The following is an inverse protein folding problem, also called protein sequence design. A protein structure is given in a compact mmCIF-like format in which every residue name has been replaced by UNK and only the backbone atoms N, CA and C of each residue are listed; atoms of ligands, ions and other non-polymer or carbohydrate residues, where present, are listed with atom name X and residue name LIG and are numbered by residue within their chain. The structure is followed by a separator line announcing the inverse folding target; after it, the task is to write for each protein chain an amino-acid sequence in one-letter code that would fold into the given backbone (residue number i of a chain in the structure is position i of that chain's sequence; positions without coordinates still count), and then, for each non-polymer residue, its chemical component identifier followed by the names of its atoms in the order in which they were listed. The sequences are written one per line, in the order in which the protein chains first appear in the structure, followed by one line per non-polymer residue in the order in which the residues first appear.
data_IF_384557929767
#
_entry.id   IF_384557929767
#
_cell.length_a   1.000
_cell.length_b   1.000
_cell.length_c   1.000
_cell.angle_alpha   90.00
_cell.angle_beta   90.00
_cell.angle_gamma   90.00
#
_symmetry.space_group_name_H-M   'P 1'
#
loop_
_entity.id
_entity.type
_entity.pdbx_description
1 polymer ?
#
# COMPACT_ATOMS: atom_id res chain seq x y z
N UNK A 1 42.36 58.39 -9.13
CA UNK A 1 41.69 56.98 -8.55
C UNK A 1 40.15 56.98 -8.45
N UNK A 2 39.69 56.85 -9.65
CA UNK A 2 37.81 56.48 -9.59
C UNK A 2 37.73 55.38 -10.30
N UNK A 3 37.12 53.86 -9.83
CA UNK A 3 37.01 52.55 -10.24
C UNK A 3 35.54 52.73 -10.91
N UNK A 4 35.04 52.37 -12.18
CA UNK A 4 33.94 52.00 -12.78
C UNK A 4 33.86 50.68 -11.74
N UNK A 5 32.36 51.06 -11.16
CA UNK A 5 31.65 49.56 -10.51
C UNK A 5 30.85 49.13 -11.53
N UNK A 6 31.13 48.23 -12.62
CA UNK A 6 30.28 47.78 -13.72
C UNK A 6 29.42 46.73 -12.45
N UNK A 7 28.45 47.62 -12.52
CA UNK A 7 27.47 46.59 -11.69
C UNK A 7 26.77 45.66 -12.71
N UNK A 8 26.98 44.19 -12.92
CA UNK A 8 25.73 43.26 -13.88
C UNK A 8 24.59 43.81 -12.90
N UNK A 9 23.89 44.00 -14.09
CA UNK A 9 22.83 43.76 -13.96
C UNK A 9 21.94 42.08 -14.62
N UNK A 10 21.46 41.68 -13.28
CA UNK A 10 20.66 40.17 -13.68
C UNK A 10 19.63 40.51 -14.82
N UNK A 11 19.77 40.35 -15.73
CA UNK A 11 18.42 40.56 -16.68
C UNK A 11 16.87 39.75 -15.96
N UNK A 12 15.95 40.04 -15.90
CA UNK A 12 14.75 39.30 -15.87
C UNK A 12 14.70 38.12 -16.51
N UNK A 13 14.77 37.17 -16.08
CA UNK A 13 14.46 35.81 -17.03
C UNK A 13 13.06 35.94 -18.05
N UNK A 14 13.31 35.98 -19.17
CA UNK A 14 12.28 35.85 -20.21
C UNK A 14 10.90 34.40 -19.90
N UNK A 15 10.31 34.96 -20.16
CA UNK A 15 9.43 33.75 -19.47
C UNK A 15 9.22 32.66 -20.65
N UNK A 16 10.00 33.16 -22.09
CA UNK A 16 10.33 31.98 -22.80
C UNK A 16 10.82 31.22 -21.91
N UNK A 17 12.09 31.67 -21.51
CA UNK A 17 13.41 30.80 -20.88
C UNK A 17 12.97 29.95 -19.58
N UNK A 18 11.84 30.56 -19.29
CA UNK A 18 11.23 29.85 -17.68
C UNK A 18 10.27 28.64 -18.21
N UNK A 19 9.59 28.85 -19.49
CA UNK A 19 8.88 27.87 -20.10
C UNK A 19 9.50 26.55 -21.04
N UNK A 20 10.92 26.97 -21.22
CA UNK A 20 11.56 26.23 -21.69
C UNK A 20 12.48 25.24 -20.79
N UNK A 21 12.73 25.95 -19.91
CA UNK A 21 13.43 25.07 -18.56
C UNK A 21 12.25 24.35 -18.05
N UNK A 22 11.64 24.92 -17.40
CA UNK A 22 9.93 23.80 -16.85
C UNK A 22 10.04 22.94 -18.05
N UNK A 23 10.10 22.65 -19.71
CA UNK A 23 9.28 22.00 -20.40
C UNK A 23 11.01 20.83 -20.09
N UNK A 24 11.85 21.42 -20.22
CA UNK A 24 13.18 20.71 -20.60
C UNK A 24 13.24 19.65 -19.21
N UNK A 25 12.49 19.95 -17.93
CA UNK A 25 12.59 19.65 -16.66
C UNK A 25 11.07 18.78 -16.46
N UNK A 26 10.44 18.98 -17.15
CA UNK A 26 9.48 17.79 -16.81
C UNK A 26 9.44 17.14 -18.10
N UNK A 27 10.16 17.23 -19.73
CA UNK A 27 10.60 16.06 -20.17
C UNK A 27 11.77 14.69 -19.47
N UNK A 28 12.71 16.02 -18.74
CA UNK A 28 13.47 15.41 -18.35
C UNK A 28 13.16 14.33 -16.96
N UNK A 29 12.24 14.48 -16.12
CA UNK A 29 11.49 13.65 -15.26
C UNK A 29 11.02 12.25 -15.76
N UNK A 30 9.69 12.78 -16.56
CA UNK A 30 9.12 11.84 -17.43
C UNK A 30 10.12 10.42 -18.61
N UNK A 31 11.19 10.98 -19.33
CA UNK A 31 11.91 10.33 -19.52
C UNK A 31 13.03 9.53 -18.79
N UNK A 32 13.32 9.78 -17.49
CA UNK A 32 14.28 9.12 -16.37
C UNK A 32 14.02 7.52 -16.18
N UNK A 33 12.16 7.68 -15.74
CA UNK A 33 12.42 6.04 -15.97
C UNK A 33 12.80 4.98 -17.46
N UNK A 34 12.07 5.53 -18.23
CA UNK A 34 12.76 4.98 -19.19
C UNK A 34 14.01 5.00 -20.13
N UNK A 35 15.05 6.02 -19.70
CA UNK A 35 16.24 5.89 -19.46
C UNK A 35 17.01 5.16 -18.24
N UNK A 36 16.59 4.92 -17.34
CA UNK A 36 17.13 3.90 -16.24
C UNK A 36 16.90 2.46 -16.92
N UNK A 37 15.43 2.17 -17.14
CA UNK A 37 15.43 0.96 -17.90
C UNK A 37 15.88 0.30 -19.03
N UNK A 38 16.19 1.20 -19.86
CA UNK A 38 17.10 1.21 -21.15
C UNK A 38 18.54 0.93 -20.87
N UNK A 39 19.28 0.81 -19.54
CA UNK A 39 20.17 0.51 -19.16
C UNK A 39 20.53 -1.03 -18.33
N UNK A 40 19.50 -1.42 -18.11
CA UNK A 40 19.24 -2.72 -18.19
C UNK A 40 19.91 -4.00 -19.04
N UNK A 41 20.16 -5.21 -18.64
CA UNK A 41 20.58 -6.29 -19.42
C UNK A 41 19.09 -6.95 -19.98
N UNK A 42 18.49 -6.92 -19.25
CA UNK A 42 16.91 -7.54 -19.77
C UNK A 42 16.12 -6.34 -20.36
N UNK A 43 16.18 -5.31 -20.53
CA UNK A 43 16.02 -4.29 -21.98
C UNK A 43 16.71 -4.71 -23.40
N UNK A 44 18.07 -4.90 -23.08
CA UNK A 44 18.63 -5.37 -24.42
C UNK A 44 18.30 -6.43 -24.80
N UNK A 45 18.33 -7.85 -23.64
CA UNK A 45 17.92 -8.64 -24.51
C UNK A 45 16.20 -8.99 -25.26
N UNK A 46 15.06 -8.39 -24.21
CA UNK A 46 13.92 -8.07 -25.14
C UNK A 46 14.12 -7.59 -26.22
N UNK A 47 14.34 -6.27 -26.58
CA UNK A 47 14.72 -5.62 -27.49
C UNK A 47 15.62 -6.53 -28.67
N UNK A 48 16.46 -6.95 -28.82
CA UNK A 48 16.69 -8.05 -29.35
C UNK A 48 15.99 -9.49 -30.16
N UNK A 49 15.03 -9.59 -29.24
CA UNK A 49 14.32 -10.96 -29.11
C UNK A 49 12.55 -9.97 -29.24
N UNK A 50 12.34 -8.93 -29.87
CA UNK A 50 11.19 -8.19 -30.14
C UNK A 50 9.57 -9.32 -30.59
N UNK A 51 10.00 -10.19 -30.81
CA UNK A 51 8.92 -11.44 -31.36
C UNK A 51 8.06 -11.65 -29.90
N UNK A 52 8.85 -11.66 -29.15
CA UNK A 52 8.28 -11.70 -27.86
C UNK A 52 7.15 -10.69 -27.48
N UNK A 53 6.86 -10.04 -27.97
CA UNK A 53 5.90 -8.77 -28.36
C UNK A 53 4.99 -8.67 -28.86
N UNK A 54 4.96 -9.80 -30.13
CA UNK A 54 4.20 -10.36 -31.07
C UNK A 54 2.52 -9.87 -30.76
N UNK A 55 2.11 -10.49 -29.80
CA UNK A 55 1.15 -10.97 -29.01
C UNK A 55 1.19 -10.93 -27.37
N UNK A 56 0.04 -10.76 -26.80
CA UNK A 56 -0.41 -11.06 -25.73
C UNK A 56 -0.05 -12.66 -24.85
N UNK A 57 -0.36 -13.32 -25.45
CA UNK A 57 -0.06 -14.87 -25.11
C UNK A 57 0.99 -15.16 -25.90
N UNK A 58 1.66 -14.75 -26.49
CA UNK A 58 3.55 -14.91 -26.81
C UNK A 58 4.13 -14.20 -25.81
N UNK A 59 4.01 -12.99 -25.09
CA UNK A 59 4.33 -12.09 -24.06
C UNK A 59 4.63 -13.08 -22.88
N UNK A 60 2.80 -13.31 -22.89
CA UNK A 60 3.25 -14.48 -21.26
C UNK A 60 3.23 -15.50 -20.99
N UNK A 61 3.41 -16.56 -22.13
CA UNK A 61 3.95 -17.77 -22.40
C UNK A 61 5.56 -17.84 -22.46
N UNK A 62 5.96 -16.33 -22.69
CA UNK A 62 7.36 -16.75 -23.13
C UNK A 62 8.86 -15.48 -22.33
N UNK A 63 7.68 -14.73 -21.50
CA UNK A 63 8.78 -13.91 -20.57
C UNK A 63 8.10 -13.81 -19.03
N UNK A 64 6.54 -13.74 -19.33
CA UNK A 64 6.14 -13.59 -17.86
C UNK A 64 5.53 -14.82 -17.24
N UNK A 65 5.18 -15.90 -18.07
CA UNK A 65 5.18 -17.21 -17.21
C UNK A 65 6.65 -17.68 -16.56
N UNK A 66 7.78 -17.73 -17.57
CA UNK A 66 8.85 -18.75 -17.04
C UNK A 66 9.56 -17.50 -15.97
N UNK A 67 9.58 -16.42 -15.99
CA UNK A 67 9.74 -16.02 -14.92
C UNK A 67 9.20 -16.27 -13.91
N UNK A 68 7.94 -16.26 -13.66
CA UNK A 68 7.01 -16.59 -12.73
C UNK A 68 7.32 -18.01 -12.13
N UNK A 69 7.67 -18.88 -12.98
CA UNK A 69 8.14 -20.34 -12.80
C UNK A 69 9.48 -20.19 -12.17
N UNK A 70 10.32 -19.22 -12.41
CA UNK A 70 11.72 -19.59 -12.22
C UNK A 70 12.04 -18.67 -10.80
N UNK A 71 11.27 -17.66 -10.81
CA UNK A 71 11.16 -16.71 -9.51
C UNK A 71 10.41 -18.02 -8.17
N UNK A 72 9.67 -18.60 -8.98
CA UNK A 72 8.97 -19.10 -7.45
C UNK A 72 9.82 -20.63 -7.25
N UNK A 73 10.19 -21.21 -8.47
CA UNK A 73 11.46 -22.19 -7.76
C UNK A 73 12.14 -21.82 -7.06
N UNK A 74 13.17 -20.69 -7.27
CA UNK A 74 13.90 -19.92 -6.47
C UNK A 74 13.52 -19.70 -5.28
N UNK A 75 12.29 -18.88 -5.29
CA UNK A 75 11.69 -18.56 -3.75
C UNK A 75 11.53 -19.91 -2.55
N UNK A 76 11.17 -21.13 -3.39
CA UNK A 76 10.92 -21.93 -2.46
C UNK A 76 12.35 -22.87 -1.96
N UNK A 77 13.30 -22.59 -2.74
CA UNK A 77 14.84 -22.98 -2.47
C UNK A 77 14.99 -22.34 -1.73
N UNK A 78 15.34 -20.93 -2.06
CA UNK A 78 15.95 -19.84 -0.82
C UNK A 78 15.00 -20.10 0.80
N UNK A 79 13.66 -19.69 0.72
CA UNK A 79 12.46 -20.30 1.92
C UNK A 79 12.96 -21.43 2.41
N UNK A 80 13.15 -22.47 1.47
CA UNK A 80 13.07 -24.10 2.07
C UNK A 80 11.34 -24.10 2.78
N UNK A 81 10.58 -23.67 1.88
CA UNK A 81 9.00 -24.25 1.39
C UNK A 81 9.04 -25.66 1.39
N UNK A 82 8.67 -26.60 2.29
CA UNK A 82 8.26 -27.95 1.74
C UNK A 82 7.04 -27.94 2.48
N UNK A 83 6.01 -27.52 2.80
CA UNK A 83 4.75 -27.22 3.57
C UNK A 83 3.58 -27.20 1.98
N UNK A 84 2.35 -27.80 2.35
CA UNK A 84 1.37 -27.53 1.42
C UNK A 84 0.28 -26.04 1.44
N UNK A 85 1.69 -25.39 1.90
CA UNK A 85 0.83 -23.66 1.69
C UNK A 85 2.11 -23.08 1.09
N UNK A 86 3.22 -23.88 0.75
CA UNK A 86 4.07 -23.05 -0.24
C UNK A 86 3.68 -22.34 -1.40
N UNK A 87 2.50 -22.99 -2.52
CA UNK A 87 2.26 -22.65 -2.74
C UNK A 87 1.74 -21.13 -3.10
N UNK A 88 0.91 -21.22 -1.81
CA UNK A 88 0.29 -19.72 -1.38
C UNK A 88 0.96 -18.67 -1.36
N UNK A 89 2.18 -18.90 -0.59
CA UNK A 89 3.05 -18.21 -0.18
C UNK A 89 3.46 -17.63 -1.38
N UNK A 90 4.42 -18.43 -2.35
CA UNK A 90 4.99 -17.93 -3.42
C UNK A 90 4.39 -17.20 -4.11
N UNK A 91 2.72 -17.55 -4.53
CA UNK A 91 1.93 -16.31 -4.76
C UNK A 91 1.63 -15.24 -4.15
N UNK A 92 1.62 -14.94 -3.03
CA UNK A 92 1.38 -14.32 -2.33
C UNK A 92 2.95 -12.83 -2.21
N UNK A 93 3.83 -13.64 -2.32
CA UNK A 93 5.23 -12.82 -2.13
C UNK A 93 5.56 -12.32 -3.87
N UNK A 94 4.93 -13.48 -4.69
CA UNK A 94 5.09 -12.44 -5.95
C UNK A 94 4.18 -11.60 -6.21
N UNK A 95 2.76 -11.63 -6.07
CA UNK A 95 1.53 -10.13 -6.18
C UNK A 95 1.49 -9.39 -5.19
N UNK A 96 2.84 -9.38 -4.14
CA UNK A 96 2.64 -8.21 -3.07
C UNK A 96 1.64 -6.95 -2.85
N UNK A 97 2.05 -6.09 -3.86
CA UNK A 97 1.45 -5.13 -4.45
C UNK A 97 0.22 -5.50 -4.90
N UNK A 98 -0.43 -6.33 -5.52
CA UNK A 98 -1.84 -6.63 -4.90
C UNK A 98 -2.62 -6.92 -3.90
N UNK A 99 -1.78 -7.52 -2.89
CA UNK A 99 -2.32 -7.58 -1.30
C UNK A 99 -1.91 -6.79 -0.47
N UNK A 100 -1.42 -5.60 -0.78
CA UNK A 100 -0.97 -4.30 -0.10
C UNK A 100 -1.86 -3.14 -0.35
N UNK A 101 -2.36 -3.33 -1.72
CA UNK A 101 -3.09 -1.82 -2.43
C UNK A 101 -4.58 -2.54 -1.86
N UNK A 102 -5.07 -4.00 -1.72
CA UNK A 102 -6.37 -4.13 -1.27
C UNK A 102 -6.45 -3.80 0.11
N UNK A 103 -5.77 -4.69 1.28
CA UNK A 103 -5.95 -4.11 2.56
C UNK A 103 -5.58 -2.92 2.73
N UNK A 104 -4.72 -1.84 2.37
CA UNK A 104 -4.52 -0.40 2.99
C UNK A 104 -5.72 0.06 2.00
N UNK A 105 -6.45 -0.11 1.05
CA UNK A 105 -7.64 0.56 0.73
C UNK A 105 -8.39 -0.09 2.17
N UNK A 106 -9.17 -1.27 2.53
CA UNK A 106 -9.89 -1.56 3.33
C UNK A 106 -9.07 -0.47 4.38
N UNK A 107 -8.69 -0.63 4.96
CA UNK A 107 -7.75 0.04 6.44
C UNK A 107 -7.90 1.21 6.20
N UNK A 108 -7.93 1.85 4.84
CA UNK A 108 -7.83 3.72 4.24
C UNK A 108 -9.63 4.15 4.62
N UNK A 109 -10.66 2.85 4.13
CA UNK A 109 -11.93 3.26 4.00
C UNK A 109 -12.49 3.29 5.13
N UNK A 110 -11.96 2.84 6.39
CA UNK A 110 -12.71 3.27 7.80
C UNK A 110 -11.76 4.11 8.93
N UNK A 111 -10.58 4.03 8.76
CA UNK A 111 -9.28 4.57 9.54
C UNK A 111 -8.61 5.75 9.04
N UNK A 112 -8.99 6.04 7.90
CA UNK A 112 -8.27 7.02 7.09
C UNK A 112 -6.80 7.01 6.25
N UNK A 113 -6.50 7.39 5.87
CA UNK A 113 -4.60 7.47 5.20
C UNK A 113 -3.85 7.30 6.31
N UNK A 114 -3.84 7.31 7.25
CA UNK A 114 -2.45 7.64 8.43
C UNK A 114 -2.12 5.71 8.85
N UNK A 115 -0.47 5.73 8.44
CA UNK A 115 -0.52 4.50 8.75
C UNK A 115 -1.28 3.04 7.86
N UNK A 116 -1.55 3.34 7.10
CA UNK A 116 -2.34 2.09 6.38
C UNK A 116 -1.33 1.27 5.42
N UNK A 117 -0.29 2.17 4.90
CA UNK A 117 0.36 1.30 4.17
C UNK A 117 1.51 0.12 5.12
N UNK A 118 1.56 0.60 6.43
CA UNK A 118 2.31 0.13 7.64
C UNK A 118 1.17 -1.30 8.01
N UNK A 119 0.50 -0.54 8.37
CA UNK A 119 -0.93 -2.26 8.68
C UNK A 119 -0.58 -3.32 7.24
N UNK A 120 -0.89 -2.66 6.20
CA UNK A 120 -0.97 -3.65 4.95
C UNK A 120 0.18 -4.31 4.86
N UNK A 121 1.25 -3.96 5.28
CA UNK A 121 3.15 -4.68 4.92
C UNK A 121 3.13 -5.52 6.43
N UNK A 122 2.61 -5.21 7.73
CA UNK A 122 2.10 -5.90 8.67
C UNK A 122 1.56 -7.03 8.31
N UNK A 123 -0.07 -6.91 8.29
CA UNK A 123 -0.53 -7.96 7.87
C UNK A 123 -0.03 -9.15 6.55
N UNK A 124 0.94 -8.53 5.34
CA UNK A 124 1.27 -9.43 4.39
C UNK A 124 2.35 -9.97 5.31
N UNK A 125 3.56 -9.32 5.69
CA UNK A 125 4.29 -10.03 6.97
C UNK A 125 3.58 -11.41 7.42
N UNK A 126 3.03 -10.96 8.13
CA UNK A 126 2.44 -11.92 9.20
C UNK A 126 1.73 -12.89 8.43
N UNK A 127 0.71 -12.99 7.69
CA UNK A 127 0.51 -14.17 6.97
C UNK A 127 1.31 -14.83 5.76
N UNK A 128 2.66 -14.04 4.60
CA UNK A 128 3.54 -14.99 4.44
C UNK A 128 4.54 -15.85 5.74
N UNK A 129 4.55 -15.32 6.96
CA UNK A 129 5.42 -15.62 8.44
C UNK A 129 4.35 -17.42 8.90
N UNK A 130 2.96 -16.91 8.63
CA UNK A 130 2.14 -18.17 8.92
C UNK A 130 1.93 -19.33 7.86
N UNK A 131 1.94 -18.84 6.88
CA UNK A 131 2.20 -19.93 5.65
C UNK A 131 3.51 -20.43 5.37
N UNK A 132 4.43 -20.10 5.96
CA UNK A 132 5.86 -20.51 6.11
C UNK A 132 5.99 -21.61 7.14
N UNK A 133 5.12 -21.53 8.72
CA UNK A 133 5.82 -21.93 9.68
C UNK A 133 4.69 -22.62 9.97
N UNK A 134 3.34 -22.22 9.71
CA UNK A 134 2.34 -22.64 10.36
C UNK A 134 1.65 -22.15 11.75
N UNK A 135 2.49 -21.09 12.40
CA UNK A 135 2.37 -19.89 13.37
C UNK A 135 2.00 -18.75 13.29
N UNK A 136 0.91 -18.50 13.45
CA UNK A 136 0.01 -17.03 13.39
C UNK A 136 0.83 -16.26 14.17
N UNK A 137 1.28 -16.46 15.79
CA UNK A 137 1.62 -15.67 16.52
C UNK A 137 0.28 -14.89 16.81
N UNK A 138 0.24 -13.87 17.61
CA UNK A 138 -1.32 -13.42 18.22
C UNK A 138 -1.03 -11.71 17.98
N UNK A 139 -1.86 -10.74 17.85
CA UNK A 139 -2.45 -9.80 18.23
C UNK A 139 -3.55 -9.58 18.41
N UNK A 140 -3.85 -8.07 19.12
CA UNK A 140 -5.11 -7.93 19.22
C UNK A 140 -5.46 -6.50 18.66
N UNK A 141 -6.43 -6.63 18.06
CA UNK A 141 -6.75 -5.44 16.93
C UNK A 141 -6.95 -4.05 17.60
N UNK A 142 -6.48 -2.92 17.47
CA UNK A 142 -6.31 -2.02 18.69
C UNK A 142 -5.81 -1.86 20.03
N UNK A 143 -4.66 -2.73 20.04
CA UNK A 143 -3.83 -2.81 21.21
C UNK A 143 -3.33 -1.12 21.19
N UNK A 144 -3.11 -0.34 22.44
CA UNK A 144 -3.01 0.97 22.38
C UNK A 144 -1.48 1.25 22.30
N UNK A 145 -1.10 2.18 21.14
CA UNK A 145 0.00 2.73 20.52
C UNK A 145 0.44 1.59 19.35
N UNK A 146 -0.24 0.48 18.55
CA UNK A 146 0.23 0.07 17.65
C UNK A 146 -0.66 0.50 16.11
N UNK A 147 -0.33 1.28 15.68
CA UNK A 147 -0.53 2.35 14.75
C UNK A 147 -0.52 1.31 13.59
N UNK A 148 0.80 0.02 13.32
CA UNK A 148 0.65 -0.77 13.04
C UNK A 148 -0.54 -1.94 12.30
N UNK A 149 -1.27 -1.79 13.13
CA UNK A 149 -2.07 -2.65 13.23
C UNK A 149 -3.40 -2.06 13.02
N UNK A 150 -4.63 -2.63 12.27
CA UNK A 150 -5.89 -2.36 12.50
C UNK A 150 -6.70 -2.28 13.82
N UNK A 151 -7.47 -1.25 13.50
CA UNK A 151 -8.20 -0.99 14.69
C UNK A 151 -9.45 -1.86 14.94
N UNK A 152 -9.70 -2.45 13.55
CA UNK A 152 -10.90 -3.50 13.54
C UNK A 152 -10.46 -4.78 12.78
N UNK A 153 -11.38 -5.82 12.97
CA UNK A 153 -10.97 -7.06 12.35
C UNK A 153 -9.87 -8.17 13.61
N UNK A 154 -10.20 -9.07 13.52
CA UNK A 154 -9.15 -10.07 14.38
C UNK A 154 -8.16 -10.88 12.98
N UNK A 155 -6.95 -11.57 13.78
CA UNK A 155 -5.99 -11.93 13.14
C UNK A 155 -6.74 -12.91 12.01
N UNK A 156 -7.12 -13.64 12.43
CA UNK A 156 -8.10 -14.63 11.36
C UNK A 156 -9.10 -14.25 10.39
N UNK A 157 -9.73 -13.27 10.91
CA UNK A 157 -10.43 -12.29 9.83
C UNK A 157 -9.85 -11.69 8.57
N UNK A 158 -8.45 -11.06 8.83
CA UNK A 158 -7.58 -10.37 7.99
C UNK A 158 -6.73 -11.69 7.22
N UNK A 159 -6.39 -13.01 8.26
CA UNK A 159 -6.26 -14.36 7.45
C UNK A 159 -7.20 -14.91 6.03
N UNK A 160 -8.14 -14.52 6.74
CA UNK A 160 -9.12 -15.19 6.17
C UNK A 160 -9.63 -14.26 4.96
N UNK A 161 -9.27 -12.65 5.09
CA UNK A 161 -9.24 -12.03 3.91
C UNK A 161 -8.38 -12.02 2.62
N UNK A 162 -6.86 -12.07 3.39
CA UNK A 162 -5.60 -12.69 2.66
C UNK A 162 -6.04 -13.77 2.02
N UNK A 163 -6.47 -15.16 2.28
CA UNK A 163 -7.27 -16.24 1.97
C UNK A 163 -7.67 -16.12 0.55
N UNK A 164 -8.95 -15.35 0.52
CA UNK A 164 -10.16 -15.15 -0.13
C UNK A 164 -9.27 -14.16 -1.42
N UNK A 165 -8.67 -12.91 -0.84
CA UNK A 165 -7.70 -12.48 -2.15
C UNK A 165 -6.75 -13.26 -3.00
N UNK A 166 -6.40 -14.53 -2.44
CA UNK A 166 -5.37 -15.63 -3.26
C UNK A 166 -6.70 -16.28 -4.18
N UNK A 167 -7.82 -16.79 -3.57
CA UNK A 167 -8.70 -17.43 -4.40
C UNK A 167 -9.35 -16.14 -5.81
N UNK A 168 -9.30 -14.88 -5.61
CA UNK A 168 -9.59 -14.03 -5.99
C UNK A 168 -9.28 -13.91 -7.84
N UNK A 169 -8.07 -13.82 -7.10
CA UNK A 169 -6.69 -13.89 -8.19
C UNK A 169 -6.96 -14.83 -9.53
N UNK A 170 -7.34 -15.72 -9.05
CA UNK A 170 -7.90 -17.01 -10.27
C UNK A 170 -9.17 -16.99 -10.12
N UNK A 171 -10.16 -16.02 -10.02
CA UNK A 171 -12.01 -15.77 -10.25
C UNK A 171 -12.31 -16.21 -9.63
N UNK A 172 -12.41 -17.21 -8.20
CA UNK A 172 -12.70 -17.62 -7.24
C UNK A 172 -13.37 -16.90 -6.16
N UNK A 173 -14.56 -16.30 -6.66
CA UNK A 173 -14.97 -14.84 -5.76
C UNK A 173 -15.64 -15.19 -4.14
N UNK A 174 -16.09 -16.30 -4.19
CA UNK A 174 -16.82 -16.47 -3.41
C UNK A 174 -16.42 -15.97 -1.31
N UNK A 175 -15.24 -16.76 -1.35
CA UNK A 175 -13.69 -16.72 -0.55
C UNK A 175 -14.23 -15.40 -0.07
N UNK A 176 -13.45 -14.90 -0.86
CA UNK A 176 -12.85 -13.27 -0.84
C UNK A 176 -14.19 -12.01 -0.88
N UNK A 177 -15.67 -12.54 -0.95
CA UNK A 177 -16.53 -11.95 -0.73
C UNK A 177 -17.00 -11.90 0.69
N UNK A 178 -17.43 -12.78 1.09
CA UNK A 178 -17.67 -12.93 2.57
C UNK A 178 -16.51 -12.71 3.41
N UNK A 179 -15.40 -12.78 3.13
CA UNK A 179 -14.40 -12.23 3.85
C UNK A 179 -14.45 -10.78 4.08
N UNK A 180 -14.11 -10.16 2.90
CA UNK A 180 -14.18 -8.76 2.43
C UNK A 180 -15.48 -7.88 2.50
N UNK A 181 -16.65 -8.89 3.12
CA UNK A 181 -18.05 -8.09 3.55
C UNK A 181 -17.89 -8.29 5.42
N UNK A 182 -17.21 -9.16 5.79
CA UNK A 182 -16.89 -9.27 7.37
C UNK A 182 -16.21 -8.06 7.85
N UNK A 183 -15.03 -7.68 7.14
CA UNK A 183 -14.33 -7.25 7.29
C UNK A 183 -14.82 -5.57 7.32
N UNK A 184 -15.76 -5.16 5.92
CA UNK A 184 -16.66 -4.19 6.11
C UNK A 184 -17.40 -3.81 7.59
N UNK A 185 -18.02 -4.82 7.88
CA UNK A 185 -19.36 -4.87 8.95
C UNK A 185 -18.68 -5.00 10.47
N UNK A 186 -17.00 -5.15 10.52
CA UNK A 186 -16.64 -4.88 11.64
C UNK A 186 -15.55 -3.63 11.34
N UNK A 187 -15.49 -2.89 10.31
CA UNK A 187 -14.90 -1.78 10.47
C UNK A 187 -15.96 -0.66 10.71
N UNK A 188 -17.57 -0.76 10.23
CA UNK A 188 -18.33 -0.02 10.44
C UNK A 188 -19.00 0.02 11.94
N UNK A 189 -18.70 -1.25 12.28
CA UNK A 189 -19.08 -1.06 13.93
C UNK A 189 -18.15 -0.03 14.55
N UNK A 190 -16.85 -0.46 14.42
CA UNK A 190 -15.86 0.64 14.95
C UNK A 190 -16.16 1.55 14.96
N UNK A 191 -16.57 2.05 13.61
CA UNK A 191 -16.44 3.77 13.38
C UNK A 191 -17.91 4.48 13.92
N UNK A 192 -18.49 3.37 14.11
CA UNK A 192 -20.57 4.20 14.54
C UNK A 192 -19.55 4.39 16.03
N UNK A 193 -19.15 3.21 16.72
CA UNK A 193 -18.58 3.44 18.21
C UNK A 193 -17.89 4.72 18.62
N UNK A 194 -17.10 4.44 18.01
CA UNK A 194 -16.29 5.93 17.38
C UNK A 194 -16.66 7.39 17.61
N UNK A 195 -17.60 7.28 17.08
CA UNK A 195 -18.41 8.83 16.38
C UNK A 195 -19.46 9.00 17.38
N UNK A 196 -20.27 7.60 18.45
CA UNK A 196 -20.79 7.72 19.58
C UNK A 196 -19.90 8.38 20.53
N UNK A 197 -18.93 7.80 20.83
CA UNK A 197 -17.89 8.36 21.82
C UNK A 197 -17.56 9.85 22.08
N UNK A 198 -17.07 9.95 20.45
CA UNK A 198 -16.68 11.73 20.27
C UNK A 198 -18.44 12.60 20.58
N UNK A 199 -19.03 12.27 20.26
CA UNK A 199 -21.17 12.59 20.85
C UNK A 199 -20.68 12.76 22.12
N UNK A 200 -20.34 11.99 22.71
CA UNK A 200 -20.42 11.80 24.50
C UNK A 200 -19.88 12.43 24.78
N UNK A 201 -18.40 12.71 24.40
CA UNK A 201 -17.22 13.56 24.98
C UNK A 201 -17.77 15.06 24.51
N UNK A 202 -18.26 15.19 23.81
CA UNK A 202 -18.59 16.44 23.72
C UNK A 202 -20.17 16.70 24.33
N UNK A 203 -20.74 16.37 24.21
CA UNK A 203 -21.87 16.72 24.97
C UNK A 203 -21.43 17.22 26.62
N UNK A 204 -20.87 16.29 27.46
CA UNK A 204 -19.56 16.46 28.45
C UNK A 204 -19.46 17.68 28.94
N UNK A 205 -18.73 17.80 27.82
CA UNK A 205 -17.83 19.02 27.52
C UNK A 205 -18.94 20.33 27.73
N UNK A 206 -19.99 20.15 27.01
CA UNK A 206 -20.98 21.21 26.54
C UNK A 206 -21.49 21.43 28.23
N UNK A 207 -21.90 20.67 29.21
CA UNK A 207 -22.55 20.40 30.71
C UNK A 207 -21.54 20.81 31.30
N UNK A 208 -20.23 20.18 31.24
CA UNK A 208 -19.14 20.93 32.23
C UNK A 208 -19.06 23.12 32.26
N UNK A 209 -19.15 23.32 30.64
CA UNK A 209 -18.70 24.56 30.77
C UNK A 209 -20.54 25.03 31.16
N UNK A 210 -21.23 24.79 30.99
CA UNK A 210 -22.62 25.26 31.12
C UNK A 210 -22.89 25.50 32.71
N UNK A 211 -22.03 24.73 33.67
CA UNK A 211 -21.95 24.40 35.22
C UNK A 211 -21.20 25.45 35.67
N UNK A 212 -20.05 25.53 35.25
CA UNK A 212 -18.61 26.57 35.48
C UNK A 212 -19.47 27.85 34.74
N UNK A 213 -20.38 28.38 34.22
CA UNK A 213 -20.99 29.42 33.55
C UNK A 213 -21.62 29.98 35.12
N UNK A 214 -22.52 28.78 35.19
CA UNK A 214 -23.56 29.45 36.24
C UNK A 214 -22.97 29.50 37.54
N UNK A 215 -22.00 29.04 37.65
CA UNK A 215 -21.01 29.19 39.28
C UNK A 215 -20.79 30.58 39.55
N UNK A 216 -20.15 30.65 38.12
CA UNK A 216 -18.88 32.16 38.31
C UNK A 216 -20.55 33.31 38.24
N UNK A 217 -21.70 33.36 37.91
CA UNK A 217 -22.94 34.29 37.22
C UNK A 217 -23.39 34.18 39.12
N UNK A 218 -23.15 33.80 40.08
CA UNK A 218 -23.63 33.58 41.20
C UNK A 218 -22.85 34.10 42.32
N UNK A 219 -21.34 34.39 42.17
CA UNK A 219 -20.61 35.09 42.81
C UNK A 219 -20.60 36.42 42.56
#
# INVERSE_FOLDING_TARGET
MKKQNTVEQSSPLSQDKIKENLSSLLTGILDHTDREARKSLLYAALVKDGKIFKDPDTFFFFLTYDQKLATKAALKTVKKLTNENSEEYCHVFLNYSFYESHIERMCTDFEGNFGCADKSRTIVGRYLNYLRTGEKGEWESGEKGCYWLPTFGTQDEWFEYMKGLHFLYYGQTARYLNAYQRLIELGKEVRDRLLAEQQARKAQREQEQQQAQATNNNV
#
